data_IF_946644092699
#
_entry.id   IF_946644092699
#
_cell.length_a   1.000
_cell.length_b   1.000
_cell.length_c   1.000
_cell.angle_alpha   90.00
_cell.angle_beta   90.00
_cell.angle_gamma   90.00
#
_symmetry.space_group_name_H-M   'P 1'
#
loop_
_entity.id
_entity.type
_entity.pdbx_description
1 polymer ?
#
# COMPACT_ATOMS: atom_id res chain seq x y z
N UNK A 1 -5.58 -16.11 -41.87
CA UNK A 1 -4.73 -15.32 -42.86
C UNK A 1 -4.23 -16.65 -44.10
N UNK A 2 -3.96 -16.93 -44.34
CA UNK A 2 -4.10 -18.10 -45.61
C UNK A 2 -4.91 -18.97 -45.48
N UNK A 3 -5.43 -19.83 -45.10
CA UNK A 3 -6.59 -20.32 -45.00
C UNK A 3 -7.99 -19.33 -45.39
N UNK A 4 -7.90 -17.70 -45.01
CA UNK A 4 -9.19 -17.29 -45.08
C UNK A 4 -8.50 -16.46 -46.34
N UNK A 5 -7.71 -16.45 -47.39
CA UNK A 5 -7.49 -16.19 -48.46
C UNK A 5 -7.41 -14.29 -48.65
N UNK A 6 -6.78 -13.92 -46.99
CA UNK A 6 -6.50 -12.52 -47.12
C UNK A 6 -5.30 -12.47 -46.81
N UNK A 7 -4.37 -11.68 -47.80
CA UNK A 7 -3.23 -10.75 -47.80
C UNK A 7 -2.17 -10.60 -46.24
N UNK A 8 -1.42 -11.47 -46.22
CA UNK A 8 -0.82 -11.09 -44.58
C UNK A 8 -0.22 -9.76 -44.74
N UNK A 9 -0.63 -9.08 -43.79
CA UNK A 9 0.13 -7.67 -43.83
C UNK A 9 0.50 -7.76 -41.94
N UNK A 10 2.30 -6.99 -42.49
CA UNK A 10 3.20 -7.45 -41.13
C UNK A 10 2.26 -6.46 -39.99
N UNK A 11 1.82 -5.56 -40.28
CA UNK A 11 1.34 -4.85 -39.61
C UNK A 11 0.41 -5.63 -38.31
N UNK A 12 -0.66 -6.41 -39.16
CA UNK A 12 -1.59 -7.89 -38.29
C UNK A 12 -0.71 -8.46 -37.60
N UNK A 13 0.65 -8.87 -37.41
CA UNK A 13 1.05 -10.14 -37.48
C UNK A 13 1.83 -8.95 -35.90
N UNK A 14 2.31 -7.95 -36.19
CA UNK A 14 3.14 -6.79 -35.45
C UNK A 14 2.04 -6.67 -34.01
N UNK A 15 0.67 -6.22 -34.41
CA UNK A 15 -0.24 -6.18 -33.40
C UNK A 15 -1.03 -7.65 -32.87
N UNK A 16 -1.30 -8.72 -33.41
CA UNK A 16 -1.25 -9.95 -32.92
C UNK A 16 0.22 -10.10 -31.92
N UNK A 17 1.27 -9.89 -31.87
CA UNK A 17 2.14 -10.18 -31.37
C UNK A 17 2.14 -9.27 -29.65
N UNK A 18 1.93 -7.94 -30.45
CA UNK A 18 1.80 -7.37 -28.98
C UNK A 18 1.02 -7.64 -28.30
N UNK A 19 -0.43 -8.01 -28.57
CA UNK A 19 -1.32 -8.57 -27.23
C UNK A 19 -0.88 -9.73 -26.99
N UNK A 20 -0.31 -10.64 -27.45
CA UNK A 20 0.32 -12.04 -26.99
C UNK A 20 1.40 -11.84 -25.95
N UNK A 21 2.27 -10.95 -26.14
CA UNK A 21 3.56 -10.43 -25.08
C UNK A 21 3.08 -9.92 -23.90
N UNK A 22 2.42 -8.63 -24.40
CA UNK A 22 1.84 -7.89 -23.61
C UNK A 22 1.10 -8.46 -21.94
N UNK A 23 -0.01 -9.50 -22.91
CA UNK A 23 -0.68 -10.46 -21.77
C UNK A 23 0.49 -11.66 -20.56
N UNK A 24 1.20 -12.17 -21.45
CA UNK A 24 1.96 -12.82 -21.01
C UNK A 24 3.21 -12.13 -20.01
N UNK A 25 3.32 -10.95 -20.47
CA UNK A 25 4.06 -10.53 -19.83
C UNK A 25 3.45 -9.25 -18.10
N UNK A 26 2.16 -9.28 -18.37
CA UNK A 26 1.37 -8.79 -17.30
C UNK A 26 1.32 -10.27 -16.34
N UNK A 27 1.05 -11.63 -16.79
CA UNK A 27 1.18 -12.33 -15.83
C UNK A 27 2.31 -12.92 -15.30
N UNK A 28 3.62 -12.29 -15.63
CA UNK A 28 4.87 -12.93 -15.42
C UNK A 28 5.18 -11.76 -14.33
N UNK A 29 5.07 -10.59 -14.22
CA UNK A 29 4.83 -9.54 -13.39
C UNK A 29 4.45 -9.61 -12.56
N UNK A 30 2.90 -10.36 -12.16
CA UNK A 30 2.14 -10.94 -10.89
C UNK A 30 2.97 -11.98 -10.26
N UNK A 31 3.67 -12.94 -11.30
CA UNK A 31 3.78 -13.93 -10.88
C UNK A 31 4.79 -13.35 -9.76
N UNK A 32 6.10 -13.01 -9.90
CA UNK A 32 7.05 -12.28 -10.01
C UNK A 32 6.81 -11.92 -8.44
N UNK A 33 5.81 -10.74 -8.46
CA UNK A 33 4.92 -10.22 -7.23
C UNK A 33 4.55 -11.45 -5.94
N UNK A 34 3.53 -12.23 -6.67
CA UNK A 34 2.74 -13.08 -5.95
C UNK A 34 4.03 -13.87 -5.38
N UNK A 35 5.12 -14.20 -6.28
CA UNK A 35 5.96 -15.52 -5.29
C UNK A 35 7.05 -14.87 -3.96
N UNK A 36 7.03 -13.17 -4.38
CA UNK A 36 7.87 -12.84 -3.52
C UNK A 36 7.04 -12.30 -2.31
N UNK A 37 5.65 -11.80 -2.32
CA UNK A 37 4.74 -11.49 -1.43
C UNK A 37 4.75 -13.36 -0.60
N UNK A 38 4.68 -13.83 -1.03
CA UNK A 38 4.41 -15.33 -0.28
C UNK A 38 5.84 -15.99 0.39
N UNK A 39 7.07 -15.58 0.13
CA UNK A 39 8.04 -15.11 1.12
C UNK A 39 7.97 -14.34 2.35
N UNK A 40 7.75 -13.17 1.77
CA UNK A 40 7.73 -12.13 3.09
C UNK A 40 6.37 -12.85 4.01
N UNK A 41 5.57 -13.40 3.65
CA UNK A 41 4.61 -14.00 4.60
C UNK A 41 4.62 -14.89 5.52
N UNK A 42 5.43 -15.86 4.96
CA UNK A 42 6.27 -16.54 6.44
C UNK A 42 6.91 -16.13 8.18
N UNK A 43 7.08 -14.65 7.48
CA UNK A 43 7.42 -13.71 8.26
C UNK A 43 6.46 -13.03 9.59
N UNK A 44 4.85 -13.34 9.05
CA UNK A 44 3.74 -12.34 9.84
C UNK A 44 3.69 -13.16 11.32
N UNK A 45 3.51 -12.11 12.11
CA UNK A 45 3.07 -10.50 11.67
C UNK A 45 4.47 -9.81 11.37
N UNK A 46 4.01 -8.36 10.56
CA UNK A 46 5.42 -7.72 10.24
C UNK A 46 4.69 -6.58 10.90
N UNK A 47 5.33 -5.47 11.21
CA UNK A 47 4.98 -4.01 10.86
C UNK A 47 4.32 -3.37 9.07
N UNK A 48 4.05 -2.12 9.46
CA UNK A 48 3.43 -1.92 8.22
C UNK A 48 4.15 -1.31 7.31
N UNK A 49 5.54 -0.67 7.79
CA UNK A 49 6.31 0.05 7.25
C UNK A 49 7.45 -0.94 6.13
N UNK A 50 7.77 -2.20 6.83
CA UNK A 50 8.11 -3.27 6.99
C UNK A 50 7.30 -4.70 5.17
N UNK A 51 6.05 -4.27 5.78
CA UNK A 51 5.45 -4.64 4.67
C UNK A 51 5.06 -4.31 3.37
N UNK A 52 4.91 -2.55 3.69
CA UNK A 52 4.98 -1.64 2.75
C UNK A 52 6.42 -1.31 1.97
N UNK A 53 7.25 -1.77 2.78
CA UNK A 53 9.13 -1.50 1.68
C UNK A 53 8.86 -2.38 0.92
N UNK A 54 8.46 -3.84 1.24
CA UNK A 54 8.95 -4.69 0.68
C UNK A 54 7.81 -5.09 -0.58
N UNK A 55 6.27 -4.33 -1.00
CA UNK A 55 5.59 -3.89 -1.89
C UNK A 55 6.60 -3.25 -2.54
N UNK A 56 6.72 -2.15 -2.09
CA UNK A 56 7.56 -1.49 -3.26
C UNK A 56 8.70 -1.73 -4.02
N UNK A 57 9.17 -2.58 -3.25
CA UNK A 57 10.35 -3.59 -3.90
C UNK A 57 9.66 -4.18 -5.07
N UNK A 58 9.00 -5.60 -4.51
CA UNK A 58 8.24 -6.31 -5.25
C UNK A 58 7.54 -5.50 -6.27
N UNK A 59 6.51 -4.61 -6.15
CA UNK A 59 5.96 -3.71 -7.64
C UNK A 59 6.95 -3.23 -8.22
N UNK A 60 8.05 -2.44 -7.95
CA UNK A 60 9.29 -2.48 -9.09
C UNK A 60 9.52 -3.21 -10.07
N UNK A 61 9.84 -4.89 -9.44
CA UNK A 61 10.23 -5.32 -9.68
C UNK A 61 8.91 -5.76 -11.14
N UNK A 62 7.95 -6.39 -10.56
CA UNK A 62 6.72 -6.57 -11.23
C UNK A 62 6.75 -5.80 -12.65
N UNK A 63 6.55 -4.59 -11.90
CA UNK A 63 6.67 -3.50 -13.36
C UNK A 63 7.97 -3.25 -14.57
N UNK A 64 9.08 -3.65 -14.43
CA UNK A 64 10.47 -4.13 -14.45
C UNK A 64 10.35 -5.14 -15.83
N UNK A 65 9.68 -6.46 -15.28
CA UNK A 65 9.16 -7.93 -15.65
C UNK A 65 8.30 -7.18 -16.76
N UNK A 66 7.26 -6.64 -16.78
CA UNK A 66 6.23 -6.39 -18.08
C UNK A 66 7.03 -5.12 -18.68
N UNK A 67 7.68 -4.13 -18.25
CA UNK A 67 8.35 -3.32 -19.22
C UNK A 67 9.26 -3.92 -20.20
N UNK A 68 10.03 -4.76 -20.00
CA UNK A 68 11.38 -6.01 -20.84
C UNK A 68 10.58 -6.45 -21.55
N UNK A 69 8.98 -6.73 -21.83
CA UNK A 69 8.48 -7.39 -22.50
C UNK A 69 7.56 -7.15 -23.63
N UNK A 70 7.15 -6.03 -22.93
CA UNK A 70 5.45 -5.49 -23.22
C UNK A 70 6.12 -4.25 -24.49
N UNK A 71 5.34 -4.30 -25.59
CA UNK A 71 5.76 -3.22 -26.51
C UNK A 71 4.18 -3.03 -27.09
N UNK A 72 4.18 -1.62 -27.48
CA UNK A 72 2.74 -1.41 -28.23
C UNK A 72 1.45 -0.89 -27.20
N UNK A 73 1.90 -0.87 -25.98
CA UNK A 73 0.78 -0.71 -24.88
C UNK A 73 0.44 0.91 -25.14
N UNK A 74 0.03 1.42 -26.23
CA UNK A 74 -0.10 3.16 -26.98
C UNK A 74 -1.05 3.61 -25.39
N UNK A 75 -2.50 2.56 -24.97
CA UNK A 75 -2.82 3.68 -24.00
C UNK A 75 -2.98 2.83 -22.45
N UNK A 76 -1.81 2.18 -22.31
CA UNK A 76 -1.48 2.12 -21.07
C UNK A 76 -2.67 0.77 -20.44
N UNK A 77 -3.00 -0.40 -21.14
CA UNK A 77 -3.83 -1.18 -20.71
C UNK A 77 -3.71 -2.09 -20.10
N UNK A 78 -2.39 -2.76 -20.67
CA UNK A 78 -1.75 -3.95 -19.88
C UNK A 78 -0.57 -3.41 -18.39
N UNK A 79 -0.19 -2.01 -18.71
CA UNK A 79 0.69 -1.25 -17.37
C UNK A 79 -0.72 -1.52 -16.08
N UNK A 80 -1.86 -0.71 -16.76
CA UNK A 80 -3.25 -0.53 -16.09
C UNK A 80 -3.48 -1.96 -15.29
N UNK A 81 -3.72 -2.96 -15.88
CA UNK A 81 -3.97 -4.07 -15.34
C UNK A 81 -2.98 -5.14 -14.49
N UNK A 82 -1.74 -5.15 -14.53
CA UNK A 82 -1.08 -5.25 -13.79
C UNK A 82 -0.88 -4.44 -12.23
N UNK A 83 -1.36 -3.02 -12.34
CA UNK A 83 -1.24 -2.46 -10.84
C UNK A 83 -2.41 -2.89 -10.74
N UNK A 84 -3.68 -2.77 -10.90
CA UNK A 84 -4.68 -3.58 -10.57
C UNK A 84 -4.63 -4.47 -9.94
N UNK A 85 -4.08 -5.58 -10.29
CA UNK A 85 -3.57 -7.06 -9.96
C UNK A 85 -2.78 -7.44 -9.09
N UNK A 86 -1.85 -6.21 -8.64
CA UNK A 86 -0.93 -6.02 -7.65
C UNK A 86 -1.47 -5.23 -6.49
N UNK A 87 -2.10 -4.18 -7.02
CA UNK A 87 -3.21 -3.84 -5.11
C UNK A 87 -4.06 -4.57 -4.88
N UNK A 88 -4.89 -5.50 -5.46
CA UNK A 88 -5.41 -6.34 -5.29
C UNK A 88 -4.80 -7.47 -4.63
N UNK A 89 -3.99 -7.92 -4.52
CA UNK A 89 -3.20 -9.08 -4.37
C UNK A 89 -2.26 -8.39 -2.98
N UNK A 90 -1.86 -7.06 -2.80
CA UNK A 90 -1.39 -6.53 -1.62
C UNK A 90 -2.53 -6.36 -0.76
N UNK A 91 -3.82 -6.09 -1.27
CA UNK A 91 -4.65 -5.88 -0.08
C UNK A 91 -4.92 -6.97 0.88
N UNK A 92 -4.67 -8.21 -0.04
CA UNK A 92 -4.95 -9.64 0.45
C UNK A 92 -4.47 -9.94 1.55
N UNK A 93 -3.10 -9.84 1.18
CA UNK A 93 -1.81 -10.20 1.78
C UNK A 93 -1.85 -8.88 3.47
N UNK A 94 -2.13 -7.51 3.29
CA UNK A 94 -2.29 -6.70 4.22
C UNK A 94 -3.50 -7.38 5.43
N UNK A 95 -4.80 -7.76 4.70
CA UNK A 95 -5.61 -8.26 5.62
C UNK A 95 -5.13 -9.99 6.04
N UNK A 96 -4.34 -10.57 5.60
CA UNK A 96 -3.79 -11.83 6.42
C UNK A 96 -2.76 -11.56 7.40
N UNK A 97 -1.96 -9.95 7.13
CA UNK A 97 -0.91 -9.90 7.99
C UNK A 97 -1.41 -9.18 9.06
N UNK A 98 -2.42 -8.30 9.22
CA UNK A 98 -3.72 -8.08 9.95
C UNK A 98 -3.81 -8.94 11.04
N UNK A 99 -4.79 -10.36 10.23
CA UNK A 99 -5.29 -11.29 11.29
C UNK A 99 -4.20 -12.04 12.20
N UNK A 100 -2.85 -12.26 11.52
CA UNK A 100 -1.51 -12.78 11.88
C UNK A 100 -1.62 -11.86 13.29
N UNK A 101 -1.40 -10.86 13.17
CA UNK A 101 -1.22 -9.56 13.91
C UNK A 101 -2.14 -9.89 14.75
N UNK A 102 -4.05 -9.52 14.87
CA UNK A 102 -4.60 -9.97 15.90
C UNK A 102 -4.40 -11.34 16.19
N UNK A 103 -4.34 -12.53 16.56
CA UNK A 103 -4.03 -13.83 16.70
C UNK A 103 -3.19 -13.82 17.29
N UNK A 104 -1.55 -12.97 16.97
CA UNK A 104 -0.50 -12.73 18.28
C UNK A 104 -0.85 -12.18 19.39
N UNK A 105 -2.06 -10.90 19.02
CA UNK A 105 -2.49 -10.15 19.95
C UNK A 105 -3.02 -11.20 21.08
N UNK A 106 -4.57 -11.82 20.53
CA UNK A 106 -5.18 -12.46 21.47
C UNK A 106 -4.54 -13.49 22.24
N UNK A 107 -3.31 -13.63 21.51
CA UNK A 107 -2.86 -15.22 22.78
C UNK A 107 -1.50 -14.51 23.54
N UNK A 108 -1.11 -13.52 23.24
CA UNK A 108 -0.21 -12.72 24.40
C UNK A 108 -1.34 -12.20 25.68
N UNK A 109 -2.74 -12.06 24.65
CA UNK A 109 -3.25 -11.15 26.33
C UNK A 109 -4.49 -12.03 27.18
N UNK A 110 -4.69 -13.48 26.16
CA UNK A 110 -5.18 -14.82 26.78
C UNK A 110 -3.84 -15.48 27.68
N UNK A 111 -2.71 -15.22 27.54
CA UNK A 111 -1.39 -15.81 27.99
C UNK A 111 -1.41 -15.20 29.68
N UNK A 112 -1.42 -13.67 29.56
CA UNK A 112 -1.24 -12.80 30.01
C UNK A 112 -1.99 -12.45 31.38
N UNK A 113 -3.64 -13.16 30.64
CA UNK A 113 -4.53 -12.63 31.86
C UNK A 113 -5.20 -14.21 32.70
N UNK A 114 -4.54 -15.54 31.94
CA UNK A 114 -4.83 -16.56 32.66
C UNK A 114 -5.02 -16.55 33.94
N UNK A 115 -3.67 -15.84 34.80
CA UNK A 115 -4.06 -15.98 36.24
C UNK A 115 -5.31 -15.29 36.93
N UNK A 116 -5.93 -14.14 36.32
CA UNK A 116 -6.81 -13.08 36.34
C UNK A 116 -8.13 -13.97 36.08
N UNK A 117 -8.08 -14.34 34.97
CA UNK A 117 -9.43 -15.53 34.78
C UNK A 117 -9.49 -16.94 35.61
N UNK A 118 -8.43 -17.29 36.09
CA UNK A 118 -8.73 -18.13 37.18
C UNK A 118 -8.94 -17.52 38.49
N UNK A 119 -8.75 -16.39 39.38
CA UNK A 119 -8.85 -15.66 40.70
C UNK A 119 -10.18 -15.62 40.31
N UNK A 120 -10.60 -14.89 39.20
CA UNK A 120 -12.49 -14.48 38.52
C UNK A 120 -12.94 -15.65 39.11
N UNK A 121 -12.67 -16.93 38.71
CA UNK A 121 -13.78 -18.23 38.20
C UNK A 121 -13.72 -18.53 39.81
N UNK A 122 -12.55 -18.63 40.63
CA UNK A 122 -12.74 -18.78 42.23
C UNK A 122 -13.11 -18.04 43.07
N UNK A 123 -13.92 -16.73 42.78
CA UNK A 123 -14.15 -15.78 43.75
C UNK A 123 -12.98 -15.03 44.19
N UNK A 124 -12.03 -15.26 43.82
CA UNK A 124 -11.01 -14.21 44.78
C UNK A 124 -11.11 -12.88 44.93
N UNK A 125 -11.97 -11.94 43.49
CA UNK A 125 -12.25 -10.94 43.93
C UNK A 125 -13.59 -10.74 44.41
N UNK A 126 -14.33 -11.48 44.77
CA UNK A 126 -15.74 -11.27 45.46
C UNK A 126 -15.62 -11.16 47.30
N UNK A 127 -14.29 -10.53 47.85
CA UNK A 127 -13.96 -10.15 48.88
C UNK A 127 -14.03 -8.51 48.95
N UNK A 128 -14.70 -7.72 49.82
CA UNK A 128 -14.40 -6.68 50.29
C UNK A 128 -13.29 -5.95 49.82
N UNK A 129 -13.20 -4.67 48.98
CA UNK A 129 -12.07 -4.14 48.06
C UNK A 129 -11.37 -5.13 47.18
N UNK A 130 -12.08 -5.79 46.13
CA UNK A 130 -12.07 -6.63 45.51
C UNK A 130 -11.91 -6.15 44.29
N UNK A 131 -12.42 -5.11 44.03
CA UNK A 131 -12.07 -4.10 42.89
C UNK A 131 -11.09 -3.91 42.36
N UNK A 132 -9.99 -3.12 43.87
CA UNK A 132 -8.90 -2.65 43.43
C UNK A 132 -8.16 -4.20 42.93
N UNK A 133 -8.16 -4.58 43.70
CA UNK A 133 -7.16 -5.91 43.38
C UNK A 133 -7.09 -6.37 41.85
N UNK A 134 -8.38 -6.52 41.18
CA UNK A 134 -8.95 -7.06 40.22
C UNK A 134 -8.00 -5.78 39.03
N UNK A 135 -8.29 -4.35 39.40
CA UNK A 135 -8.01 -3.31 38.78
C UNK A 135 -6.12 -3.07 38.78
N UNK A 136 -5.87 -3.94 39.91
CA UNK A 136 -4.34 -3.97 40.01
C UNK A 136 -3.72 -4.97 38.78
N UNK A 137 -4.42 -6.08 39.08
CA UNK A 137 -3.68 -7.54 37.91
C UNK A 137 -4.43 -6.84 36.60
N UNK A 138 -5.55 -6.67 36.24
CA UNK A 138 -5.41 -6.03 34.65
C UNK A 138 -4.56 -4.80 34.28
N UNK A 139 -3.74 -4.17 35.47
CA UNK A 139 -3.14 -2.76 35.01
C UNK A 139 -1.73 -3.49 34.72
N UNK A 140 -1.09 -4.66 35.43
CA UNK A 140 0.28 -5.64 35.06
C UNK A 140 -0.27 -6.41 33.97
N UNK A 141 -1.59 -6.81 33.40
CA UNK A 141 -1.67 -7.06 32.00
C UNK A 141 -1.39 -6.18 31.19
N UNK A 142 -1.65 -5.30 31.35
CA UNK A 142 -1.69 -3.75 30.07
C UNK A 142 -0.16 -3.68 29.97
N UNK A 143 0.02 -3.16 31.08
CA UNK A 143 1.91 -3.06 31.05
C UNK A 143 2.54 -4.06 30.74
N UNK A 144 2.44 -4.87 30.88
CA UNK A 144 3.17 -6.25 30.32
C UNK A 144 3.00 -6.64 28.77
N UNK A 145 1.54 -6.62 28.50
CA UNK A 145 1.10 -6.49 26.89
C UNK A 145 1.91 -5.71 26.21
N UNK A 146 1.71 -4.49 26.32
CA UNK A 146 2.82 -3.05 25.59
C UNK A 146 4.55 -3.13 25.65
N UNK A 147 4.65 -3.99 26.40
CA UNK A 147 6.09 -3.98 26.28
C UNK A 147 6.38 -5.26 25.73
N UNK A 148 6.15 -6.06 25.08
CA UNK A 148 5.95 -6.98 24.28
C UNK A 148 6.39 -6.55 22.88
N UNK A 149 7.75 -7.01 22.12
CA UNK A 149 7.72 -7.20 20.63
C UNK A 149 6.85 -8.21 20.01
N UNK A 150 7.27 -7.54 18.78
CA UNK A 150 6.60 -8.79 17.28
C UNK A 150 5.01 -8.61 17.22
N UNK A 151 4.12 -7.23 17.92
CA UNK A 151 3.07 -7.76 17.86
C UNK A 151 2.14 -7.40 16.26
N UNK A 152 2.83 -6.72 15.42
CA UNK A 152 2.29 -6.54 14.21
C UNK A 152 1.30 -5.18 14.25
N UNK A 153 0.27 -4.96 13.47
CA UNK A 153 -0.20 -4.26 13.23
C UNK A 153 -1.65 -4.06 14.14
N UNK A 154 -2.29 -4.60 14.63
CA UNK A 154 -3.27 -4.99 14.96
C UNK A 154 -3.40 -4.76 16.87
N UNK A 155 -1.99 -3.75 17.47
CA UNK A 155 -1.99 -4.18 19.14
C UNK A 155 -3.17 -3.09 19.82
N UNK A 156 -3.25 -1.88 18.96
CA UNK A 156 -4.39 -1.04 19.55
C UNK A 156 -5.47 -1.77 19.57
N UNK A 157 -6.36 -1.91 18.47
CA UNK A 157 -7.61 -2.70 18.16
C UNK A 157 -7.86 -4.02 19.05
N UNK A 158 -6.82 -5.10 19.00
CA UNK A 158 -7.10 -6.00 19.86
C UNK A 158 -6.72 -5.58 21.69
N UNK A 159 -6.34 -4.65 21.84
CA UNK A 159 -6.15 -3.85 23.76
C UNK A 159 -7.45 -3.31 23.76
N UNK A 160 -8.18 -2.61 22.80
CA UNK A 160 -9.27 -2.07 23.00
C UNK A 160 -10.59 -3.33 23.18
N UNK A 161 -10.58 -4.06 22.44
CA UNK A 161 -11.54 -5.37 22.58
C UNK A 161 -11.46 -5.71 23.99
N UNK A 162 -10.02 -6.21 24.24
CA UNK A 162 -10.00 -6.59 25.53
C UNK A 162 -10.30 -5.97 26.90
N UNK A 163 -10.24 -4.95 26.73
CA UNK A 163 -10.05 -3.48 27.88
C UNK A 163 -12.02 -3.89 27.81
N UNK A 164 -12.83 -3.65 26.44
CA UNK A 164 -14.30 -3.77 26.89
C UNK A 164 -14.71 -4.96 27.19
N UNK A 165 -14.08 -5.90 26.82
CA UNK A 165 -14.56 -7.08 27.49
C UNK A 165 -14.52 -7.44 28.98
N UNK A 166 -13.53 -6.55 29.53
CA UNK A 166 -12.81 -6.76 30.71
C UNK A 166 -13.55 -5.59 32.12
N UNK A 167 -14.58 -4.68 31.02
CA UNK A 167 -14.81 -3.45 31.88
C UNK A 167 -16.51 -4.23 31.95
N UNK A 168 -16.92 -5.13 31.65
CA UNK A 168 -18.31 -5.97 31.70
C UNK A 168 -17.61 -6.32 33.39
N UNK A 169 -16.91 -7.38 33.06
CA UNK A 169 -16.64 -8.35 34.70
C UNK A 169 -15.97 -6.77 35.61
N UNK A 170 -15.30 -6.15 35.39
CA UNK A 170 -15.00 -5.10 36.18
C UNK A 170 -16.30 -4.00 36.75
N UNK A 171 -16.73 -4.07 35.96
CA UNK A 171 -18.39 -3.28 36.73
C UNK A 171 -18.91 -4.42 37.53
N UNK A 172 -18.91 -5.42 37.12
CA UNK A 172 -20.13 -6.49 38.48
C UNK A 172 -19.08 -6.61 39.49
N UNK A 173 -17.69 -6.43 39.67
CA UNK A 173 -16.84 -6.51 40.56
C UNK A 173 -17.40 -5.98 41.46
N UNK A 174 -17.29 -4.58 40.76
CA UNK A 174 -17.63 -2.79 41.78
C UNK A 174 -18.65 -2.90 42.12
N UNK A 175 -19.98 -3.49 41.87
CA UNK A 175 -21.06 -3.25 42.32
C UNK A 175 -21.36 -4.15 43.67
N UNK A 176 -20.46 -5.61 43.55
CA UNK A 176 -20.42 -6.61 44.49
C UNK A 176 -19.41 -5.94 45.91
N UNK A 177 -18.95 -5.37 45.40
CA UNK A 177 -17.81 -4.69 46.40
C UNK A 177 -17.92 -3.42 47.36
N UNK A 178 -18.67 -4.23 48.84
CA UNK A 178 -19.17 -3.55 50.10
C UNK A 178 -17.85 -2.90 50.83
N UNK A 179 -16.96 -2.76 50.56
CA UNK A 179 -15.79 -1.66 51.17
C UNK A 179 -15.95 -0.53 50.79
N UNK A 180 -16.24 -0.55 49.37
CA UNK A 180 -16.33 1.14 48.93
C UNK A 180 -17.70 1.56 49.43
N UNK A 181 -17.40 3.11 49.46
CA UNK A 181 -19.00 4.05 49.77
C UNK A 181 -19.37 4.36 47.86
N UNK A 182 -20.71 4.95 47.96
CA UNK A 182 -21.35 4.95 46.61
C UNK A 182 -20.58 6.10 46.18
N UNK A 183 -19.94 7.00 46.31
CA UNK A 183 -19.04 8.10 46.31
C UNK A 183 -17.62 7.90 45.57
N UNK A 184 -17.08 6.65 46.30
CA UNK A 184 -15.69 6.02 45.61
C UNK A 184 -15.98 5.13 44.71
N UNK A 185 -17.26 4.39 44.39
CA UNK A 185 -17.82 3.58 42.87
C UNK A 185 -18.08 4.48 41.80
N UNK A 186 -18.11 5.67 42.03
CA UNK A 186 -18.90 6.82 40.60
C UNK A 186 -17.38 6.89 40.56
N UNK A 187 -15.96 7.61 41.52
CA UNK A 187 -14.98 7.84 41.25
C UNK A 187 -14.23 6.72 40.01
N UNK A 188 -14.19 5.80 40.43
CA UNK A 188 -13.79 4.20 40.13
C UNK A 188 -14.21 4.12 38.61
N UNK A 189 -15.41 4.02 38.16
CA UNK A 189 -16.23 3.91 36.93
C UNK A 189 -15.84 5.24 35.76
N UNK A 190 -15.72 6.86 36.82
CA UNK A 190 -15.22 7.72 35.70
C UNK A 190 -14.11 7.34 35.29
N UNK A 191 -12.88 6.77 35.89
CA UNK A 191 -11.36 6.54 35.74
C UNK A 191 -11.76 5.29 34.49
N UNK A 192 -12.50 4.24 34.67
CA UNK A 192 -12.59 3.11 33.59
C UNK A 192 -13.27 3.85 32.69
N UNK A 193 -14.14 4.56 32.56
CA UNK A 193 -14.43 4.98 31.36
C UNK A 193 -13.26 6.53 30.39
N UNK A 194 -12.23 7.06 31.20
CA UNK A 194 -11.59 7.90 31.03
C UNK A 194 -10.29 6.44 30.40
N UNK A 195 -9.90 5.66 31.07
CA UNK A 195 -9.11 4.39 30.29
C UNK A 195 -9.50 4.04 28.79
N UNK A 196 -10.67 3.62 28.64
CA UNK A 196 -11.42 3.22 27.18
C UNK A 196 -11.54 4.16 26.72
N UNK A 197 -11.68 5.59 27.08
CA UNK A 197 -11.72 7.03 26.24
C UNK A 197 -10.15 6.97 25.28
N UNK A 198 -9.38 6.44 26.05
CA UNK A 198 -7.54 6.68 26.34
C UNK A 198 -7.21 5.82 24.86
N UNK A 199 -7.70 4.30 25.22
CA UNK A 199 -7.28 3.45 24.46
C UNK A 199 -8.48 3.65 23.18
N UNK A 200 -9.40 4.01 23.22
CA UNK A 200 -9.91 4.30 21.71
C UNK A 200 -9.15 5.59 21.16
N UNK A 201 -8.60 6.11 21.56
CA UNK A 201 -8.31 7.66 21.02
C UNK A 201 -6.72 6.83 20.35
N UNK A 202 -5.61 6.19 21.73
CA UNK A 202 -4.50 5.20 20.35
C UNK A 202 -5.43 4.58 19.50
N UNK A 203 -6.15 3.67 19.20
CA UNK A 203 -6.64 3.02 18.27
C UNK A 203 -6.63 3.76 16.66
N UNK A 204 -7.33 4.79 16.92
CA UNK A 204 -7.59 5.54 16.04
C UNK A 204 -6.12 6.16 15.60
N UNK A 205 -5.13 6.88 16.14
CA UNK A 205 -4.11 7.41 16.16
C UNK A 205 -3.37 5.99 15.32
N UNK A 206 -3.61 5.21 15.43
CA UNK A 206 -2.74 3.98 15.24
C UNK A 206 -3.19 3.99 13.63
N UNK A 207 -4.55 3.78 13.36
CA UNK A 207 -5.53 3.79 11.94
C UNK A 207 -5.04 5.06 11.57
N UNK A 208 -4.66 6.22 11.75
CA UNK A 208 -4.29 7.64 11.28
C UNK A 208 -2.58 7.25 10.64
N UNK A 209 -1.92 6.66 11.82
CA UNK A 209 -0.22 6.44 11.34
C UNK A 209 -0.41 5.61 10.12
N UNK A 210 -1.22 4.08 9.99
CA UNK A 210 -1.40 3.36 9.05
C UNK A 210 -1.91 3.86 7.67
N UNK A 211 -2.78 4.76 7.71
CA UNK A 211 -3.26 5.60 6.74
C UNK A 211 -2.10 6.13 6.19
N UNK A 212 -1.29 7.19 6.81
CA UNK A 212 -0.70 8.21 6.45
C UNK A 212 0.97 7.44 5.64
N UNK A 213 1.37 6.07 6.28
CA UNK A 213 2.08 5.44 5.71
C UNK A 213 2.02 4.38 4.19
N UNK A 214 0.24 3.69 4.30
CA UNK A 214 0.08 3.59 2.68
C UNK A 214 0.15 4.93 1.77
N UNK A 215 -0.03 5.56 2.63
CA UNK A 215 -0.21 7.20 1.40
C UNK A 215 1.15 7.43 1.33
N UNK A 216 2.27 7.18 1.80
CA UNK A 216 3.52 7.47 2.06
C UNK A 216 4.04 6.36 0.78
N UNK A 217 3.57 5.31 1.01
CA UNK A 217 3.88 4.21 0.30
C UNK A 217 3.78 4.28 -1.14
N UNK A 218 2.22 4.29 -1.35
CA UNK A 218 1.54 4.45 -2.55
C UNK A 218 2.30 5.74 -3.71
N UNK A 219 3.06 6.95 -2.88
CA UNK A 219 3.36 8.07 -3.41
C UNK A 219 4.70 7.65 -3.94
N UNK A 220 5.70 7.04 -2.96
CA UNK A 220 6.71 6.45 -4.12
C UNK A 220 6.41 5.03 -4.85
N UNK A 221 5.51 4.18 -4.48
CA UNK A 221 5.75 3.32 -5.68
C UNK A 221 4.81 3.74 -7.17
N UNK A 222 3.95 5.07 -7.10
CA UNK A 222 3.60 5.66 -8.45
C UNK A 222 5.35 6.16 -8.82
N UNK A 223 5.94 7.36 -7.68
CA UNK A 223 7.42 7.91 -8.53
C UNK A 223 8.09 6.93 -9.24
N UNK A 224 7.97 6.00 -8.90
CA UNK A 224 9.10 4.76 -9.14
C UNK A 224 8.30 4.01 -10.01
N UNK A 225 7.44 3.54 -10.64
CA UNK A 225 6.43 3.54 -12.10
C UNK A 225 6.56 4.23 -13.09
N UNK A 226 6.40 5.65 -12.92
CA UNK A 226 6.37 6.76 -13.80
C UNK A 226 7.79 6.84 -14.37
N UNK A 227 8.74 6.88 -13.24
CA UNK A 227 10.06 6.96 -13.90
C UNK A 227 10.44 5.45 -14.75
N UNK A 228 10.51 4.22 -14.42
CA UNK A 228 10.39 3.30 -15.28
C UNK A 228 10.03 3.26 -16.49
N UNK A 229 8.87 4.22 -16.84
CA UNK A 229 7.71 4.12 -17.65
C UNK A 229 8.48 5.37 -18.74
N UNK A 230 9.26 6.64 -18.29
CA UNK A 230 9.92 7.23 -19.21
C UNK A 230 10.91 6.47 -19.73
N UNK A 231 11.67 6.39 -19.02
CA UNK A 231 13.06 5.48 -19.24
C UNK A 231 13.29 4.41 -20.42
N UNK A 232 11.64 3.50 -20.70
CA UNK A 232 11.44 2.52 -21.11
C UNK A 232 10.85 3.39 -22.69
N UNK A 233 10.22 4.12 -22.75
CA UNK A 233 9.90 5.66 -23.63
C UNK A 233 11.46 6.05 -24.57
N UNK A 234 11.71 6.54 -23.87
CA UNK A 234 13.33 6.68 -24.29
C UNK A 234 14.36 5.92 -24.81
N UNK A 235 14.35 4.67 -24.25
CA UNK A 235 14.67 3.61 -24.82
C UNK A 235 14.23 3.35 -26.51
N UNK A 236 12.83 3.10 -26.27
CA UNK A 236 11.83 2.88 -27.45
C UNK A 236 12.02 3.54 -28.62
N UNK A 237 11.99 4.87 -27.99
CA UNK A 237 12.56 5.94 -28.86
C UNK A 237 13.53 5.95 -29.94
N UNK A 238 14.73 5.73 -29.14
CA UNK A 238 15.64 5.68 -29.66
C UNK A 238 15.99 4.76 -30.81
N UNK A 239 15.29 3.14 -29.99
CA UNK A 239 15.38 1.77 -31.00
C UNK A 239 14.86 2.39 -32.24
N UNK A 240 13.63 2.92 -32.46
CA UNK A 240 12.98 3.01 -33.49
C UNK A 240 13.93 4.15 -34.23
N UNK A 241 14.24 5.21 -33.65
CA UNK A 241 15.16 6.17 -34.66
C UNK A 241 16.71 5.22 -35.28
N UNK A 242 17.12 4.51 -34.37
CA UNK A 242 18.37 3.66 -34.85
C UNK A 242 17.52 2.72 -36.32
N UNK A 243 16.65 1.65 -36.22
CA UNK A 243 16.26 1.35 -37.27
C UNK A 243 15.98 2.46 -38.52
N UNK A 244 15.42 3.47 -38.78
CA UNK A 244 14.86 4.13 -39.41
C UNK A 244 15.93 4.70 -40.09
N UNK A 245 17.20 5.01 -39.12
CA UNK A 245 18.24 5.59 -39.83
C UNK A 245 18.87 4.02 -40.53
N UNK A 246 18.73 3.04 -39.92
CA UNK A 246 19.57 1.85 -41.01
C UNK A 246 18.93 1.77 -42.03
N UNK A 247 17.16 1.68 -42.33
CA UNK A 247 16.35 1.77 -43.60
C UNK A 247 16.71 3.12 -44.57
N UNK A 248 16.54 4.11 -43.94
CA UNK A 248 17.32 5.44 -44.54
C UNK A 248 18.72 4.68 -45.70
N UNK A 249 19.85 4.52 -44.84
CA UNK A 249 21.30 3.89 -45.02
C UNK A 249 21.12 3.03 -46.13
N UNK A 250 20.02 2.44 -46.13
CA UNK A 250 19.95 0.82 -47.05
C UNK A 250 19.54 1.84 -48.02
N UNK A 251 18.50 2.47 -48.53
CA UNK A 251 17.69 3.21 -49.18
C UNK A 251 18.54 4.12 -50.25
N UNK A 252 19.56 4.93 -49.49
CA UNK A 252 20.67 5.98 -49.83
C UNK A 252 21.38 4.95 -50.60
N UNK A 253 21.99 3.70 -50.14
CA UNK A 253 23.09 2.87 -50.76
C UNK A 253 22.47 2.35 -52.57
N UNK A 254 21.50 1.82 -52.37
CA UNK A 254 20.46 1.57 -53.32
C UNK A 254 20.18 2.76 -54.53
N UNK A 255 20.22 3.84 -53.93
CA UNK A 255 20.09 4.86 -55.06
C UNK A 255 21.20 5.18 -55.57
N UNK A 256 21.81 5.29 -54.76
CA UNK A 256 23.42 5.45 -55.35
C UNK A 256 23.84 4.50 -56.24
N UNK A 257 23.86 3.05 -56.38
CA UNK A 257 23.79 1.79 -57.27
C UNK A 257 22.89 1.83 -58.37
N UNK A 258 21.95 3.10 -57.83
CA UNK A 258 20.85 2.78 -59.73
C UNK A 258 21.51 3.94 -60.24
N UNK A 259 22.10 4.68 -59.44
CA UNK A 259 22.84 5.89 -60.77
C UNK A 259 24.19 6.04 -61.28
N UNK A 260 24.51 4.86 -60.55
CA UNK A 260 25.85 4.29 -61.14
C UNK A 260 25.65 3.37 -62.61
N UNK A 261 24.51 2.75 -62.48
CA UNK A 261 23.88 1.67 -63.71
C UNK A 261 23.11 2.83 -64.48
N UNK A 262 23.23 4.24 -64.25
CA UNK A 262 22.56 5.20 -65.46
C UNK A 262 20.68 5.34 -65.47
N UNK A 263 20.37 4.45 -63.88
CA UNK A 263 18.99 4.65 -64.24
C UNK A 263 17.99 5.80 -63.09
N UNK A 264 18.16 6.86 -63.89
CA UNK A 264 18.00 8.19 -63.84
C UNK A 264 16.81 8.44 -63.08
N UNK A 265 15.53 8.09 -63.61
CA UNK A 265 14.18 8.12 -63.56
C UNK A 265 13.91 7.56 -61.98
N UNK A 266 14.36 5.87 -61.90
CA UNK A 266 14.75 5.11 -60.81
C UNK A 266 15.14 5.90 -59.53
N UNK A 267 16.21 6.42 -59.87
CA UNK A 267 17.17 7.18 -58.75
C UNK A 267 16.21 8.08 -58.08
N UNK A 268 15.18 9.38 -59.31
CA UNK A 268 14.74 9.79 -58.89
C UNK A 268 12.96 9.64 -57.97
N UNK A 269 12.64 8.71 -58.50
CA UNK A 269 11.54 8.06 -57.87
C UNK A 269 12.06 7.67 -56.34
N UNK A 270 13.11 7.40 -55.78
CA UNK A 270 13.66 6.93 -55.00
C UNK A 270 13.81 8.17 -54.08
N UNK A 271 14.60 9.19 -54.75
CA UNK A 271 14.21 10.23 -53.54
C UNK A 271 13.08 10.53 -53.11
N UNK A 272 11.87 10.74 -53.88
CA UNK A 272 10.59 11.29 -53.48
C UNK A 272 10.28 10.05 -52.44
N UNK A 273 10.55 8.70 -52.62
CA UNK A 273 10.28 7.68 -51.38
C UNK A 273 10.78 7.92 -50.45
N UNK A 274 11.86 8.22 -50.65
CA UNK A 274 12.82 8.81 -48.96
C UNK A 274 12.70 10.06 -48.61
N UNK A 275 12.13 11.24 -49.36
CA UNK A 275 11.22 12.18 -48.75
C UNK A 275 9.90 12.07 -47.92
N UNK A 276 9.18 10.99 -48.77
CA UNK A 276 7.98 10.60 -47.96
C UNK A 276 8.45 9.59 -46.55
N UNK A 277 9.28 8.59 -46.74
CA UNK A 277 9.64 8.08 -45.73
C UNK A 277 10.14 8.58 -44.32
N UNK A 278 11.06 9.96 -44.61
CA UNK A 278 11.06 10.60 -43.33
C UNK A 278 10.02 11.42 -42.75
N UNK A 279 9.69 11.71 -43.92
CA UNK A 279 8.09 12.62 -43.12
C UNK A 279 7.06 11.89 -42.21
N UNK A 280 7.09 10.58 -42.76
CA UNK A 280 6.09 9.32 -42.27
C UNK A 280 6.68 9.05 -41.19
N UNK A 281 8.19 9.04 -40.72
CA UNK A 281 9.02 8.89 -40.00
C UNK A 281 8.88 9.69 -38.40
N UNK A 282 9.29 10.79 -39.32
CA UNK A 282 9.04 12.31 -38.27
C UNK A 282 7.44 12.40 -37.52
N UNK A 283 6.52 11.91 -38.16
CA UNK A 283 5.29 12.27 -37.95
C UNK A 283 5.05 10.83 -37.16
N UNK A 284 5.09 9.75 -37.14
CA UNK A 284 4.80 8.48 -36.25
C UNK A 284 5.67 9.26 -34.89
N UNK A 285 7.06 9.69 -35.05
CA UNK A 285 7.60 9.58 -33.57
C UNK A 285 6.70 10.58 -32.96
N UNK A 286 6.59 11.74 -33.64
CA UNK A 286 5.79 13.29 -32.57
C UNK A 286 4.27 12.28 -32.26
N UNK A 287 3.38 11.38 -32.79
CA UNK A 287 2.33 11.04 -32.87
C UNK A 287 3.02 9.83 -31.01
N UNK A 288 3.26 9.47 -31.63
CA UNK A 288 4.33 8.37 -30.57
C UNK A 288 4.64 9.11 -28.77
N UNK A 289 5.13 10.28 -29.09
CA UNK A 289 5.26 11.04 -28.47
C UNK A 289 4.04 11.62 -27.71
N UNK A 290 2.99 12.04 -28.17
CA UNK A 290 2.07 12.59 -28.13
C UNK A 290 0.98 11.26 -27.13
N UNK A 291 0.88 10.04 -27.85
CA UNK A 291 0.37 9.40 -27.07
C UNK A 291 0.65 8.85 -25.37
N UNK A 292 2.16 9.18 -25.38
CA UNK A 292 2.82 8.74 -24.26
C UNK A 292 2.45 9.84 -22.91
N UNK A 293 2.28 11.16 -23.59
CA UNK A 293 2.86 12.04 -22.85
C UNK A 293 1.08 11.98 -22.50
N UNK A 294 0.10 11.66 -23.01
CA UNK A 294 -1.71 11.22 -22.45
C UNK A 294 -1.77 10.57 -21.81
N UNK A 295 -0.96 9.16 -21.69
CA UNK A 295 -0.69 8.21 -20.68
C UNK A 295 -0.35 8.66 -19.50
N UNK A 296 0.91 8.97 -19.86
CA UNK A 296 1.29 9.52 -18.16
C UNK A 296 0.32 10.41 -17.98
N UNK A 297 -0.29 11.49 -18.02
CA UNK A 297 -1.00 12.64 -17.80
C UNK A 297 -2.21 11.66 -17.04
N UNK A 298 -3.24 10.75 -17.94
CA UNK A 298 -3.91 10.18 -17.16
C UNK A 298 -3.37 9.08 -15.81
N UNK A 299 -2.12 8.85 -16.39
CA UNK A 299 -1.91 7.92 -14.82
C UNK A 299 -1.50 8.66 -13.31
N UNK A 300 -1.16 10.00 -13.76
CA UNK A 300 -1.19 10.95 -12.63
C UNK A 300 -2.01 11.23 -12.13
N UNK A 301 -3.21 11.58 -13.11
CA UNK A 301 -4.60 11.92 -12.75
C UNK A 301 -5.60 10.94 -12.01
N UNK A 302 -4.95 9.59 -12.61
CA UNK A 302 -6.02 8.62 -11.67
C UNK A 302 -5.16 8.15 -10.29
N UNK A 303 -4.09 8.77 -9.85
CA UNK A 303 -2.91 8.60 -8.98
C UNK A 303 -3.35 10.08 -7.96
N UNK A 304 -3.39 11.21 -8.53
CA UNK A 304 -3.76 11.84 -7.70
C UNK A 304 -5.73 11.67 -6.84
N UNK A 305 -6.48 11.45 -8.08
CA UNK A 305 -7.81 10.95 -7.54
C UNK A 305 -7.67 9.86 -5.87
N UNK A 306 -6.62 8.96 -6.15
CA UNK A 306 -6.38 7.87 -5.23
C UNK A 306 -6.16 8.85 -3.84
N UNK A 307 -4.93 9.68 -3.76
CA UNK A 307 -4.00 10.35 -3.16
C UNK A 307 -5.43 11.30 -2.65
N UNK A 308 -6.03 11.78 -2.92
CA UNK A 308 -6.92 12.70 -2.66
C UNK A 308 -8.04 12.03 -2.08
N UNK A 309 -8.62 10.98 -2.57
CA UNK A 309 -9.35 9.86 -1.26
C UNK A 309 -8.73 9.61 -0.44
N UNK A 310 -7.61 9.50 0.02
CA UNK A 310 -7.25 8.68 1.61
C UNK A 310 -6.52 10.07 1.95
N UNK A 311 -6.45 11.09 1.51
CA UNK A 311 -6.14 12.52 2.08
C UNK A 311 -7.75 12.94 3.10
N UNK A 312 -8.56 12.76 2.18
CA UNK A 312 -10.06 13.29 2.86
C UNK A 312 -10.17 12.39 4.03
N UNK A 313 -10.07 10.74 3.84
CA UNK A 313 -10.11 9.89 4.86
C UNK A 313 -9.21 10.05 6.14
N UNK A 314 -8.41 10.81 5.68
CA UNK A 314 -6.77 10.55 7.07
C UNK A 314 -7.48 12.28 7.49
N UNK A 315 -8.19 13.08 7.07
CA UNK A 315 -8.52 14.71 7.39
C UNK A 315 -10.10 14.33 8.36
N UNK A 316 -10.57 13.54 8.08
CA UNK A 316 -12.15 12.77 8.63
C UNK A 316 -11.51 12.22 9.78
N UNK A 317 -10.11 11.13 9.82
CA UNK A 317 -10.04 10.53 10.79
C UNK A 317 -8.85 11.69 11.74
N UNK A 318 -8.54 12.63 11.50
CA UNK A 318 -8.16 13.69 12.32
C UNK A 318 -9.16 14.49 13.34
N UNK A 319 -10.33 15.11 12.47
CA UNK A 319 -11.09 15.22 12.80
C UNK A 319 -12.14 14.76 13.94
N UNK A 320 -12.12 13.29 13.96
CA UNK A 320 -12.84 12.68 14.53
C UNK A 320 -11.89 12.18 15.68
N UNK A 321 -10.68 12.35 15.67
CA UNK A 321 -9.83 12.15 17.18
C UNK A 321 -10.09 13.79 17.86
N UNK A 322 -10.07 14.63 17.13
CA UNK A 322 -9.52 16.33 17.49
C UNK A 322 -10.98 16.30 18.47
N UNK A 323 -12.39 15.96 17.40
CA UNK A 323 -13.69 16.25 18.32
C UNK A 323 -14.00 15.79 19.75
N UNK A 324 -12.83 14.20 19.66
CA UNK A 324 -13.31 13.43 21.18
C UNK A 324 -13.51 14.19 22.27
N UNK A 325 -13.98 13.52 23.42
CA UNK A 325 -13.40 14.12 24.27
C UNK A 325 -12.49 13.80 25.11
N UNK A 326 -11.61 15.08 26.35
CA UNK A 326 -10.01 14.64 26.44
C UNK A 326 -10.26 13.55 27.73
N UNK A 327 -9.42 12.58 28.09
CA UNK A 327 -9.55 11.82 29.32
C UNK A 327 -9.20 12.53 30.26
N UNK A 328 -10.20 12.74 31.07
CA UNK A 328 -9.90 13.47 32.39
C UNK A 328 -8.45 13.42 33.15
N UNK A 329 -7.69 14.57 33.57
CA UNK A 329 -6.51 14.80 33.86
C UNK A 329 -5.91 13.77 35.20
N UNK A 330 -7.28 13.14 35.81
CA UNK A 330 -6.65 12.91 37.22
C UNK A 330 -5.92 11.69 36.91
N UNK A 331 -4.30 12.39 37.42
CA UNK A 331 -3.15 11.26 36.94
C UNK A 331 -2.71 10.66 38.00
N UNK A 332 -3.61 9.87 38.73
CA UNK A 332 -3.67 8.78 39.77
C UNK A 332 -3.46 7.32 39.54
N UNK A 333 -3.77 7.00 38.29
CA UNK A 333 -4.05 6.03 37.29
C UNK A 333 -3.03 5.20 36.62
N UNK A 334 -2.07 4.58 37.15
CA UNK A 334 -1.04 4.22 36.21
C UNK A 334 -0.98 3.71 34.79
N UNK A 335 -2.69 3.35 34.89
CA UNK A 335 -2.77 2.63 33.30
C UNK A 335 -3.22 3.45 32.77
N UNK A 336 -3.77 4.74 33.29
CA UNK A 336 -4.24 6.14 32.73
C UNK A 336 -2.73 6.58 31.94
N UNK A 337 -1.53 6.79 32.87
CA UNK A 337 -0.63 7.13 32.62
C UNK A 337 0.07 6.56 31.33
N UNK A 338 -0.06 5.34 31.65
CA UNK A 338 0.60 4.27 30.36
C UNK A 338 0.38 4.13 29.07
N UNK A 339 -1.51 4.86 29.03
CA UNK A 339 -1.96 5.11 28.05
C UNK A 339 -1.77 6.38 27.29
N UNK A 340 -1.76 7.67 28.14
CA UNK A 340 -1.41 8.72 28.34
C UNK A 340 0.30 8.99 27.27
N UNK A 341 1.07 7.98 27.90
CA UNK A 341 2.98 8.01 27.21
C UNK A 341 2.45 7.25 25.96
N UNK A 342 1.64 6.92 25.58
CA UNK A 342 1.44 7.25 23.83
C UNK A 342 1.02 7.77 22.95
N UNK A 343 0.39 9.32 24.02
CA UNK A 343 -0.55 10.66 23.60
C UNK A 343 0.92 11.26 23.53
N UNK A 344 2.22 11.31 24.31
CA UNK A 344 3.48 12.00 24.78
C UNK A 344 4.02 12.85 23.58
N UNK A 345 4.31 11.51 22.05
CA UNK A 345 5.12 11.68 21.21
C UNK A 345 4.94 12.95 20.33
N UNK A 346 3.25 13.38 20.43
CA UNK A 346 3.26 14.71 19.44
C UNK A 346 2.73 16.11 20.09
N UNK A 347 3.09 15.53 21.63
CA UNK A 347 3.67 17.59 22.36
C UNK A 347 4.26 18.37 22.24
N UNK A 348 5.81 17.14 21.72
CA UNK A 348 6.72 18.05 20.89
C UNK A 348 6.68 18.31 19.73
N UNK A 349 5.32 19.46 19.38
CA UNK A 349 5.44 20.16 18.43
C UNK A 349 6.72 20.69 17.98
N UNK A 350 7.63 20.97 16.83
CA UNK A 350 8.63 21.18 16.23
C UNK A 350 8.96 22.76 16.43
N UNK A 351 9.96 23.33 16.71
CA UNK A 351 9.32 24.88 16.31
C UNK A 351 10.14 25.03 15.10
N UNK A 352 9.65 25.87 14.22
CA UNK A 352 10.56 25.96 13.05
C UNK A 352 11.40 27.02 13.54
N UNK A 353 12.45 26.72 12.93
CA UNK A 353 13.98 27.77 13.25
C UNK A 353 14.13 28.52 14.15
#
# INVERSE_FOLDING_TARGET
>A
MISSGEVPFLENAVMAMALIENAAAVKEGLEVYQSGMEKLKTSFPLELKEVSSEHQCLSRTATQALMKRSFKDSEGTYLKSLEEGINKLFHGYLCQNEEASRKRCENILSSLSGTMTEKLKKGSYAIPGGYVLFSQDLEDIVKKYKIQANKGVKVEDTLEEFLKQKSVESQAILQADNKLMEKEKKIMEEREKAVLLAQEINTKEQKQRQLEEKMEAERRSNEERMKQMREKMDEEMRLQREEAERAMDSKLREQAALLDKGFQEKADRMSEEMEDFRRKNKNAEKESHKLFEKMITNMNKRHAENMNLMKRQHSEQMEAIMSMPKPSSDSSALVLRLLLIGLSSITGGSRPC
#
